data_IF_118544325477
#
_entry.id   IF_118544325477
#
_cell.length_a   1.000
_cell.length_b   1.000
_cell.length_c   1.000
_cell.angle_alpha   90.00
_cell.angle_beta   90.00
_cell.angle_gamma   90.00
#
_symmetry.space_group_name_H-M   'P 1'
#
loop_
_entity.id
_entity.type
_entity.pdbx_description
1 polymer ?
#
# COMPACT_ATOMS: atom_id res chain seq x y z
N UNK A 1 12.68 -36.66 -6.53
CA UNK A 1 11.06 -37.94 -6.19
C UNK A 1 10.48 -37.68 -7.52
N UNK A 2 9.90 -38.20 -8.16
CA UNK A 2 9.12 -37.67 -9.65
C UNK A 2 7.80 -38.23 -9.32
N UNK A 3 6.97 -37.10 -9.39
CA UNK A 3 5.25 -37.44 -9.03
C UNK A 3 4.92 -38.68 -9.87
N UNK A 4 3.67 -39.26 -9.31
CA UNK A 4 3.36 -39.98 -9.90
C UNK A 4 2.13 -39.54 -10.51
N UNK A 5 1.89 -39.72 -11.70
CA UNK A 5 1.07 -39.68 -12.90
C UNK A 5 -0.37 -40.04 -12.45
N UNK A 6 -0.92 -38.79 -11.77
CA UNK A 6 -2.48 -39.11 -10.86
C UNK A 6 -3.54 -38.71 -11.98
N UNK A 7 -3.38 -38.16 -13.24
CA UNK A 7 -4.17 -37.14 -13.70
C UNK A 7 -6.04 -37.62 -14.00
N UNK A 8 -6.04 -38.99 -14.31
CA UNK A 8 -7.28 -39.70 -14.37
C UNK A 8 -8.12 -39.52 -12.99
N UNK A 9 -7.62 -39.75 -12.51
CA UNK A 9 -7.72 -39.97 -10.99
C UNK A 9 -8.79 -38.17 -10.56
N UNK A 10 -7.41 -37.46 -10.37
CA UNK A 10 -7.61 -36.48 -10.24
C UNK A 10 -9.46 -35.15 -10.68
N UNK A 11 -8.84 -35.64 -12.30
CA UNK A 11 -10.03 -34.44 -13.08
C UNK A 11 -11.87 -35.47 -12.97
N UNK A 12 -11.34 -36.73 -12.35
CA UNK A 12 -12.90 -37.27 -12.31
C UNK A 12 -14.31 -36.28 -11.92
N UNK A 13 -13.92 -35.24 -11.27
CA UNK A 13 -14.88 -34.67 -10.52
C UNK A 13 -15.45 -33.55 -11.63
N UNK A 14 -14.69 -33.27 -12.96
CA UNK A 14 -15.01 -31.72 -13.65
C UNK A 14 -15.50 -32.77 -15.04
N UNK A 15 -15.35 -34.23 -15.23
CA UNK A 15 -15.92 -35.20 -16.58
C UNK A 15 -16.91 -34.58 -16.79
N UNK A 16 -18.05 -34.38 -16.34
CA UNK A 16 -20.07 -33.88 -16.39
C UNK A 16 -19.81 -32.16 -17.12
N UNK A 17 -18.61 -31.44 -16.54
CA UNK A 17 -18.44 -29.83 -16.90
C UNK A 17 -18.34 -29.72 -18.53
N UNK A 18 -19.03 -28.96 -19.03
CA UNK A 18 -19.06 -28.60 -20.33
C UNK A 18 -18.26 -27.57 -20.43
N UNK A 19 -17.60 -27.45 -21.39
CA UNK A 19 -16.27 -26.56 -21.63
C UNK A 19 -16.49 -24.63 -21.17
N UNK A 20 -17.88 -24.30 -21.27
CA UNK A 20 -17.91 -22.91 -20.93
C UNK A 20 -18.45 -23.23 -19.13
N UNK A 21 -18.64 -24.28 -18.53
CA UNK A 21 -18.97 -24.42 -17.34
C UNK A 21 -17.40 -24.48 -16.34
N UNK A 22 -16.72 -25.33 -17.27
CA UNK A 22 -14.99 -25.40 -16.71
C UNK A 22 -14.34 -24.01 -17.11
N UNK A 23 -14.55 -23.26 -18.26
CA UNK A 23 -13.46 -22.08 -18.38
C UNK A 23 -14.70 -20.99 -17.28
N UNK A 24 -15.71 -20.87 -17.11
CA UNK A 24 -16.57 -20.03 -16.14
C UNK A 24 -15.87 -20.89 -14.58
N UNK A 25 -15.60 -22.49 -14.18
CA UNK A 25 -14.98 -22.47 -12.80
C UNK A 25 -13.44 -21.73 -12.87
N UNK A 26 -12.69 -22.31 -13.92
CA UNK A 26 -11.06 -21.83 -13.84
C UNK A 26 -11.18 -20.33 -13.13
N UNK A 27 -12.22 -18.96 -14.01
CA UNK A 27 -11.88 -18.02 -13.88
C UNK A 27 -12.58 -17.71 -12.07
N UNK A 28 -13.51 -18.28 -11.89
CA UNK A 28 -14.16 -17.81 -11.05
C UNK A 28 -13.11 -18.35 -9.24
N UNK A 29 -12.64 -19.66 -9.48
CA UNK A 29 -10.98 -20.09 -8.87
C UNK A 29 -10.28 -18.93 -8.47
N UNK A 30 -9.96 -18.44 -9.98
CA UNK A 30 -9.08 -17.79 -10.08
C UNK A 30 -9.17 -16.40 -8.94
N UNK A 31 -10.41 -15.99 -9.62
CA UNK A 31 -11.13 -14.74 -8.63
C UNK A 31 -10.50 -15.39 -7.17
N UNK A 32 -11.23 -16.33 -6.71
CA UNK A 32 -10.85 -16.47 -5.15
C UNK A 32 -10.01 -16.47 -4.45
N UNK A 33 -8.76 -17.00 -5.19
CA UNK A 33 -7.39 -17.07 -4.98
C UNK A 33 -6.95 -15.81 -4.95
N UNK A 34 -7.09 -14.60 -5.98
CA UNK A 34 -6.36 -13.43 -5.49
C UNK A 34 -7.22 -12.25 -5.06
N UNK A 35 -8.62 -12.35 -5.07
CA UNK A 35 -9.33 -11.39 -3.84
C UNK A 35 -9.14 -11.33 -2.77
N UNK A 36 -7.96 -12.26 -2.01
CA UNK A 36 -7.78 -11.78 -0.42
C UNK A 36 -6.32 -10.94 -0.77
N UNK A 37 -5.73 -10.95 -2.04
CA UNK A 37 -4.28 -10.23 -2.34
C UNK A 37 -4.71 -8.97 -3.08
N UNK A 38 -5.82 -8.66 -2.85
CA UNK A 38 -6.47 -7.25 -3.56
C UNK A 38 -6.81 -6.71 -2.28
N UNK A 39 -7.54 -6.98 -1.16
CA UNK A 39 -8.14 -7.00 -0.26
C UNK A 39 -6.77 -6.03 0.67
N UNK A 40 -5.80 -6.78 0.43
CA UNK A 40 -4.57 -6.53 1.17
C UNK A 40 -3.92 -4.88 0.70
N UNK A 41 -3.56 -5.03 -0.59
CA UNK A 41 -3.43 -4.12 -1.22
C UNK A 41 -3.99 -3.10 -1.07
N UNK A 42 -5.55 -2.62 -1.02
CA UNK A 42 -6.46 -1.86 -0.33
C UNK A 42 -6.59 -1.54 1.50
N UNK A 43 -6.50 -2.32 2.14
CA UNK A 43 -6.17 -2.59 3.64
C UNK A 43 -4.60 -1.95 4.40
N UNK A 44 -3.53 -2.02 2.86
CA UNK A 44 -1.99 -2.05 3.41
C UNK A 44 -1.25 -0.92 2.86
N UNK A 45 -0.58 -0.17 2.98
CA UNK A 45 0.39 0.56 2.09
C UNK A 45 2.22 -0.07 2.36
N UNK A 46 3.09 0.56 1.38
CA UNK A 46 4.19 0.05 1.32
C UNK A 46 5.47 1.00 1.38
N UNK A 47 6.68 0.94 1.54
CA UNK A 47 7.32 1.94 1.20
C UNK A 47 7.67 2.83 -0.51
N UNK A 48 7.39 1.76 -1.15
CA UNK A 48 7.50 1.88 -2.59
C UNK A 48 5.80 2.37 -2.92
N UNK A 49 4.92 1.83 -2.13
CA UNK A 49 4.02 2.95 -2.89
C UNK A 49 3.55 4.37 -2.04
N UNK A 50 4.55 4.75 -0.87
CA UNK A 50 4.08 6.24 -0.26
C UNK A 50 5.34 6.76 -1.07
N UNK A 51 6.67 6.33 -1.54
CA UNK A 51 7.46 6.78 -2.40
C UNK A 51 6.47 7.50 -3.50
N UNK A 52 6.04 6.12 -4.68
CA UNK A 52 5.16 6.78 -5.51
C UNK A 52 4.68 7.94 -5.43
N UNK A 53 3.25 8.16 -4.14
CA UNK A 53 2.70 9.27 -3.71
C UNK A 53 3.52 10.55 -3.72
N UNK A 54 4.44 10.50 -3.09
CA UNK A 54 5.57 11.64 -3.00
C UNK A 54 5.89 12.56 -4.13
N UNK A 55 6.58 11.02 -5.25
CA UNK A 55 6.89 11.37 -6.75
C UNK A 55 5.76 12.18 -7.28
N UNK A 56 4.56 12.05 -7.10
CA UNK A 56 3.52 12.66 -7.77
C UNK A 56 3.33 13.71 -7.18
N UNK A 57 3.64 14.10 -6.30
CA UNK A 57 3.53 15.51 -5.46
C UNK A 57 4.79 16.41 -5.90
N UNK A 58 5.31 16.08 -6.76
CA UNK A 58 7.12 16.79 -7.06
C UNK A 58 8.23 16.10 -6.39
N UNK A 59 8.17 15.61 -5.65
CA UNK A 59 9.08 15.25 -4.66
C UNK A 59 10.64 14.94 -5.50
N UNK A 60 11.78 14.58 -5.45
CA UNK A 60 12.87 14.12 -6.38
C UNK A 60 12.64 12.81 -5.63
N UNK A 61 13.53 11.79 -6.33
CA UNK A 61 13.35 10.24 -5.27
C UNK A 61 14.29 9.91 -4.73
N UNK A 62 15.42 11.04 -4.25
CA UNK A 62 16.14 11.25 -3.27
C UNK A 62 15.06 11.53 -1.53
N UNK A 63 14.86 12.76 -1.87
CA UNK A 63 13.59 13.42 -1.04
C UNK A 63 13.05 12.44 -0.68
N UNK A 64 12.09 11.67 -1.54
CA UNK A 64 11.21 10.36 -1.24
C UNK A 64 11.31 9.65 -0.67
N UNK A 65 12.46 9.01 -1.11
CA UNK A 65 13.36 8.18 -0.24
C UNK A 65 13.49 8.55 1.23
N UNK A 66 14.40 9.56 1.68
CA UNK A 66 14.29 10.40 2.79
C UNK A 66 13.14 10.27 3.83
N UNK A 67 11.85 10.97 2.84
CA UNK A 67 11.07 11.24 3.85
C UNK A 67 10.35 10.09 4.20
N UNK A 68 10.04 8.77 3.44
CA UNK A 68 9.76 7.35 4.09
C UNK A 68 10.66 6.70 4.55
N UNK A 69 11.95 7.15 4.94
CA UNK A 69 12.79 6.17 5.76
C UNK A 69 12.38 7.03 6.73
N UNK A 70 12.43 8.54 7.24
CA UNK A 70 11.94 9.02 8.40
C UNK A 70 10.36 8.61 8.86
N UNK A 71 9.74 8.88 8.04
CA UNK A 71 8.13 7.98 8.42
C UNK A 71 8.21 6.85 9.14
N UNK A 72 8.77 5.58 8.61
CA UNK A 72 8.98 4.52 9.17
C UNK A 72 9.95 4.31 10.41
N UNK A 73 10.28 5.22 10.85
CA UNK A 73 11.24 5.35 12.28
C UNK A 73 10.39 5.93 13.08
N UNK A 74 9.31 7.28 12.47
CA UNK A 74 8.24 7.82 13.53
C UNK A 74 7.13 6.72 13.39
N UNK A 75 6.81 5.54 12.88
CA UNK A 75 5.51 4.97 12.79
C UNK A 75 4.32 5.56 11.76
N UNK A 76 4.68 6.54 11.57
CA UNK A 76 3.49 7.51 10.94
C UNK A 76 3.33 6.68 9.24
N UNK A 77 3.51 5.52 9.00
CA UNK A 77 3.16 4.97 7.55
C UNK A 77 1.72 4.13 7.06
N UNK A 78 1.33 4.19 8.33
CA UNK A 78 -0.34 3.71 8.25
C UNK A 78 -1.37 4.99 7.81
N UNK A 79 -0.57 6.44 7.94
CA UNK A 79 -1.03 7.72 8.09
C UNK A 79 -1.41 8.83 6.85
N UNK A 80 -0.28 7.59 5.64
CA UNK A 80 -0.07 8.42 4.41
C UNK A 80 1.00 8.99 4.69
N UNK A 81 1.93 9.09 3.76
CA UNK A 81 3.63 10.14 3.86
C UNK A 81 3.07 11.43 3.07
N UNK A 82 2.18 11.45 1.80
CA UNK A 82 0.95 12.43 1.54
C UNK A 82 0.59 13.49 2.21
N UNK A 83 -0.47 12.88 3.23
CA UNK A 83 -1.07 13.46 4.37
C UNK A 83 0.11 13.85 5.54
N UNK A 84 1.41 12.93 5.66
CA UNK A 84 2.32 13.65 6.17
C UNK A 84 2.71 15.19 6.36
N UNK A 85 3.13 15.29 4.58
CA UNK A 85 3.97 16.52 4.17
C UNK A 85 2.84 17.50 4.48
N UNK A 86 1.42 17.08 3.75
CA UNK A 86 0.38 18.20 3.91
C UNK A 86 -0.20 18.55 5.42
N UNK A 87 0.45 17.66 6.09
CA UNK A 87 -0.21 18.36 7.18
C UNK A 87 0.98 19.18 8.46
N UNK A 88 2.23 18.49 8.20
CA UNK A 88 3.27 20.06 8.33
C UNK A 88 3.18 21.20 7.85
N UNK A 89 3.24 20.93 6.86
CA UNK A 89 2.87 22.07 6.15
C UNK A 89 1.83 23.03 6.16
N UNK A 90 0.71 22.29 6.96
CA UNK A 90 -0.24 23.35 7.38
C UNK A 90 -0.01 24.09 8.60
N UNK A 91 0.68 22.49 9.71
CA UNK A 91 1.63 23.33 10.94
C UNK A 91 2.56 24.68 11.03
N UNK A 92 2.83 25.02 9.79
CA UNK A 92 4.34 25.50 9.62
C UNK A 92 3.53 26.78 9.37
N UNK A 93 2.47 26.75 8.48
CA UNK A 93 1.88 27.42 7.48
C UNK A 93 2.65 28.35 6.15
N UNK A 94 3.29 26.80 5.42
CA UNK A 94 4.51 27.07 4.59
C UNK A 94 3.93 26.11 3.15
N UNK A 95 4.15 26.39 2.35
CA UNK A 95 4.60 25.52 1.25
C UNK A 95 4.53 23.93 0.72
N UNK A 96 4.09 23.16 0.66
CA UNK A 96 4.03 21.37 0.95
C UNK A 96 5.47 20.89 0.30
N UNK A 97 6.00 21.73 -0.38
CA UNK A 97 7.05 21.44 -0.83
C UNK A 97 8.20 21.65 0.00
N UNK A 98 7.81 23.21 0.64
CA UNK A 98 8.88 23.16 1.46
C UNK A 98 8.48 21.97 2.98
N UNK A 99 7.62 22.18 3.00
CA UNK A 99 7.18 20.97 3.93
C UNK A 99 7.98 19.97 3.97
N UNK A 100 8.18 19.16 2.53
CA UNK A 100 8.65 18.28 2.38
C UNK A 100 9.77 17.87 2.22
N UNK A 101 10.77 19.30 1.62
CA UNK A 101 11.84 19.54 1.78
C UNK A 101 12.92 19.14 3.20
N UNK A 102 12.30 20.21 4.20
CA UNK A 102 12.37 19.93 5.46
C UNK A 102 12.02 18.12 6.29
N UNK A 103 11.10 17.89 5.93
CA UNK A 103 10.86 16.53 6.57
C UNK A 103 11.71 15.93 5.40
N UNK A 104 12.11 15.71 4.57
CA UNK A 104 13.23 15.00 3.90
C UNK A 104 14.38 15.05 4.56
N UNK A 105 15.09 15.92 5.30
CA UNK A 105 15.94 16.44 5.74
C UNK A 105 16.12 15.99 7.38
N UNK A 106 15.41 15.86 8.25
CA UNK A 106 14.59 14.85 9.73
C UNK A 106 14.16 15.91 9.80
N UNK A 107 13.72 17.22 9.73
CA UNK A 107 12.64 18.58 10.50
C UNK A 107 11.78 18.65 10.43
N UNK A 108 10.77 18.67 12.25
CA UNK A 108 9.38 18.93 12.19
C UNK A 108 9.08 17.58 11.97
N UNK A 109 9.65 16.07 12.31
CA UNK A 109 8.98 14.55 12.70
C UNK A 109 8.30 14.94 14.31
N UNK A 110 8.90 15.26 15.35
CA UNK A 110 8.11 15.50 16.59
C UNK A 110 6.66 16.07 16.29
N UNK A 111 6.60 17.78 15.43
CA UNK A 111 5.29 17.93 15.36
C UNK A 111 4.49 17.62 14.73
N UNK A 112 4.80 16.69 13.78
CA UNK A 112 3.63 16.34 12.72
C UNK A 112 3.18 14.68 13.44
N UNK A 113 4.25 14.01 14.45
CA UNK A 113 3.80 13.20 15.26
C UNK A 113 2.81 13.17 16.24
N UNK A 114 3.24 14.60 17.35
CA UNK A 114 1.99 15.11 18.17
C UNK A 114 0.57 15.28 17.06
N UNK A 115 0.61 15.42 16.04
CA UNK A 115 -0.75 15.93 15.86
C UNK A 115 -0.99 14.47 15.08
N UNK A 116 -0.91 13.72 14.49
CA UNK A 116 -1.05 12.73 14.02
C UNK A 116 -1.56 11.42 15.06
N UNK A 117 -0.99 11.45 16.21
CA UNK A 117 -1.27 10.61 17.18
C UNK A 117 -2.64 11.17 17.99
N UNK A 118 -2.80 12.52 17.59
CA UNK A 118 -4.43 12.63 18.03
C UNK A 118 -5.25 11.91 17.22
N UNK A 119 -4.98 11.98 15.96
CA UNK A 119 -6.00 11.65 14.61
C UNK A 119 -6.29 9.73 15.08
N UNK A 120 -6.11 9.50 15.85
CA UNK A 120 -7.39 8.56 15.85
C UNK A 120 -9.01 8.86 16.38
N UNK A 121 -9.04 10.01 15.05
CA UNK A 121 -10.48 10.06 14.75
C UNK A 121 -10.97 9.44 13.28
N UNK A 122 -12.22 8.60 14.08
CA UNK A 122 -13.09 8.37 13.25
C UNK A 122 -13.15 8.65 11.71
N UNK A 123 -12.99 7.85 11.01
CA UNK A 123 -13.49 8.18 9.65
C UNK A 123 -15.43 7.68 9.71
N UNK A 124 -15.69 9.20 9.40
CA UNK A 124 -17.03 9.37 8.73
C UNK A 124 -17.24 9.29 7.40
#
# INVERSE_FOLDING_TARGET
MKRQDDFQMRREHLNNLSDEELYNRFWSLTEEIVKPLVDLAYTHTSPSVERSVLLRMGFSSIEAGNIVKEGIKWNLMGKGMGKVVLTYAKIKSISYLEAGTELSKGIGWSEVHELLRGDNYAGN
#
